data_IF_547428644211
#
_entry.id   IF_547428644211
#
_cell.length_a   1.000
_cell.length_b   1.000
_cell.length_c   1.000
_cell.angle_alpha   90.00
_cell.angle_beta   90.00
_cell.angle_gamma   90.00
#
_symmetry.space_group_name_H-M   'P 1'
#
loop_
_entity.id
_entity.type
_entity.pdbx_description
1 polymer ?
#
# COMPACT_ATOMS: atom_id res chain seq x y z
N UNK A 1 4.65 18.00 -5.75
CA UNK A 1 3.49 17.40 -6.78
C UNK A 1 3.13 16.07 -6.43
N UNK A 2 2.16 15.06 -6.72
CA UNK A 2 1.77 13.70 -6.25
C UNK A 2 3.04 12.15 -6.78
N UNK A 3 3.63 12.61 -8.03
CA UNK A 3 4.92 11.93 -8.02
C UNK A 3 6.18 11.91 -6.18
N UNK A 4 6.13 13.33 -6.04
CA UNK A 4 6.96 13.12 -5.11
C UNK A 4 6.26 12.11 -3.30
N UNK A 5 5.02 12.23 -3.79
CA UNK A 5 3.95 11.58 -2.29
C UNK A 5 4.68 9.61 -2.83
N UNK A 6 4.28 9.40 -4.03
CA UNK A 6 4.50 8.09 -5.04
C UNK A 6 5.90 7.45 -3.66
N UNK A 7 6.65 8.21 -3.26
CA UNK A 7 8.41 7.19 -2.39
C UNK A 7 8.32 8.13 -1.42
N UNK A 8 7.16 8.61 -0.36
CA UNK A 8 7.46 8.85 1.11
C UNK A 8 7.42 7.56 1.84
N UNK A 9 6.12 6.59 1.96
CA UNK A 9 6.27 5.24 2.36
C UNK A 9 7.31 4.02 2.71
N UNK A 10 7.72 4.03 0.91
CA UNK A 10 8.60 3.27 0.90
C UNK A 10 10.19 3.77 1.19
N UNK A 11 10.75 5.00 0.97
CA UNK A 11 11.48 5.36 1.56
C UNK A 11 11.77 5.18 2.89
N UNK A 12 11.25 5.00 3.60
CA UNK A 12 10.73 4.75 5.51
C UNK A 12 10.46 3.97 5.55
N UNK A 13 10.48 3.14 4.94
CA UNK A 13 10.22 1.07 4.53
C UNK A 13 11.95 0.97 4.33
N UNK A 14 12.39 1.16 3.31
CA UNK A 14 13.79 0.70 2.90
C UNK A 14 14.90 1.36 3.84
N UNK A 15 14.51 2.59 4.69
CA UNK A 15 15.30 3.18 6.12
C UNK A 15 15.28 2.36 6.95
N UNK A 16 14.18 1.59 7.13
CA UNK A 16 13.54 1.05 8.76
C UNK A 16 14.54 -0.32 8.59
N UNK A 17 14.40 -0.98 6.94
CA UNK A 17 15.06 -2.27 6.64
C UNK A 17 16.89 -2.12 6.60
N UNK A 18 17.12 -1.13 6.08
CA UNK A 18 18.42 -1.03 6.18
C UNK A 18 19.25 -0.86 7.24
N UNK A 19 17.98 -0.13 8.58
CA UNK A 19 18.57 0.46 9.93
C UNK A 19 18.43 -1.35 10.26
N UNK A 20 17.82 -2.00 10.35
CA UNK A 20 17.74 -3.20 10.93
C UNK A 20 18.48 -4.26 10.76
N UNK A 21 19.15 -4.46 9.00
CA UNK A 21 20.19 -4.93 8.67
C UNK A 21 21.44 -4.89 9.32
N UNK A 22 21.60 -3.68 9.46
CA UNK A 22 22.45 -2.58 10.11
C UNK A 22 22.76 -2.58 11.68
N UNK A 23 21.62 -3.52 12.37
CA UNK A 23 21.31 -3.15 13.96
C UNK A 23 21.71 -2.23 13.97
N UNK A 24 21.40 -1.17 13.71
CA UNK A 24 20.90 0.18 13.97
C UNK A 24 19.63 0.35 14.67
N UNK A 25 19.22 -0.17 15.99
CA UNK A 25 17.66 -0.10 16.72
C UNK A 25 17.44 1.41 16.71
N UNK A 26 18.24 2.32 17.00
CA UNK A 26 17.59 3.82 16.90
C UNK A 26 16.93 4.43 15.52
N UNK A 27 18.01 4.23 14.51
CA UNK A 27 17.67 4.49 13.06
C UNK A 27 15.96 3.75 12.47
N UNK A 28 15.95 2.12 12.62
CA UNK A 28 14.78 1.60 12.52
C UNK A 28 13.77 2.34 13.11
N UNK A 29 14.00 2.20 14.29
CA UNK A 29 12.60 3.37 14.70
C UNK A 29 12.13 4.58 14.77
N UNK A 30 13.33 5.47 14.45
CA UNK A 30 12.96 6.44 14.07
C UNK A 30 12.48 6.74 12.41
N UNK A 31 12.95 5.29 11.62
CA UNK A 31 11.92 5.52 9.95
C UNK A 31 10.51 4.80 10.65
N UNK A 32 10.43 3.73 11.11
CA UNK A 32 8.93 3.14 11.68
C UNK A 32 7.87 4.57 12.30
N UNK A 33 8.74 5.08 12.96
CA UNK A 33 7.64 6.35 13.59
C UNK A 33 7.83 7.79 12.31
N UNK A 34 8.59 7.88 11.29
CA UNK A 34 8.50 8.71 10.68
C UNK A 34 7.10 8.18 9.17
N UNK A 35 7.00 6.82 9.12
CA UNK A 35 5.90 6.08 8.57
C UNK A 35 4.96 6.44 9.19
N UNK A 36 4.55 5.76 10.81
CA UNK A 36 3.12 6.26 11.16
C UNK A 36 2.86 7.70 11.33
N UNK A 37 3.52 8.70 11.45
CA UNK A 37 3.46 10.17 11.20
C UNK A 37 2.97 10.40 9.94
N UNK A 38 3.50 9.80 8.80
CA UNK A 38 2.93 9.93 7.60
C UNK A 38 1.61 9.20 7.46
N UNK A 39 1.29 7.76 7.75
CA UNK A 39 0.16 7.23 7.74
C UNK A 39 -1.29 8.47 8.52
N UNK A 40 -0.36 8.72 9.56
CA UNK A 40 -1.30 9.63 10.57
C UNK A 40 -2.14 11.10 9.22
N UNK A 41 -0.98 11.38 8.57
CA UNK A 41 -1.04 12.66 7.77
C UNK A 41 -2.16 12.34 6.82
N UNK A 42 -1.83 10.88 6.33
CA UNK A 42 -2.59 10.47 5.06
C UNK A 42 -3.91 10.25 5.55
N UNK A 43 -4.33 9.43 6.92
CA UNK A 43 -5.12 9.46 7.52
C UNK A 43 -6.18 10.92 7.61
N UNK A 44 -6.17 11.76 7.88
CA UNK A 44 -6.79 13.34 8.15
C UNK A 44 -7.35 13.27 6.88
N UNK A 45 -7.07 13.40 6.09
CA UNK A 45 -7.33 13.71 4.52
C UNK A 45 -8.21 12.59 3.56
N UNK A 46 -7.69 11.35 4.21
CA UNK A 46 -8.82 10.11 3.95
C UNK A 46 -9.61 10.17 3.90
N UNK A 47 -11.00 8.98 2.53
CA UNK A 47 -12.10 9.04 2.91
C UNK A 47 -12.48 8.17 3.97
N UNK A 48 -13.76 8.07 4.96
CA UNK A 48 -14.33 7.64 5.97
C UNK A 48 -13.97 6.19 5.98
N UNK A 49 -14.08 5.63 4.66
CA UNK A 49 -13.57 3.80 4.81
C UNK A 49 -12.40 3.38 4.62
N UNK A 50 -11.27 4.28 4.67
CA UNK A 50 -10.17 3.74 4.87
C UNK A 50 -9.37 4.16 6.10
N UNK A 51 -10.37 5.05 6.97
CA UNK A 51 -9.46 5.72 7.96
C UNK A 51 -9.23 4.67 9.41
N UNK A 52 -10.10 3.79 8.86
CA UNK A 52 -9.56 2.74 10.24
C UNK A 52 -8.38 1.75 9.79
N UNK A 53 -7.97 1.90 8.43
CA UNK A 53 -7.47 1.13 7.77
C UNK A 53 -5.85 1.64 8.40
N UNK A 54 -6.23 2.91 7.97
CA UNK A 54 -4.69 3.41 8.42
C UNK A 54 -4.80 4.40 10.02
N UNK A 55 -5.12 3.92 10.32
CA UNK A 55 -5.16 4.07 11.98
C UNK A 55 -4.67 2.85 12.62
N UNK A 56 -4.79 1.72 12.09
CA UNK A 56 -4.10 0.41 12.82
C UNK A 56 -3.08 0.39 12.43
N UNK A 57 -2.67 1.11 10.91
CA UNK A 57 -1.46 0.73 10.36
C UNK A 57 -0.42 1.95 11.11
N UNK A 58 -0.50 3.19 11.51
CA UNK A 58 -0.10 3.94 12.20
C UNK A 58 0.11 3.76 13.12
N UNK A 59 -0.56 2.92 14.32
CA UNK A 59 -0.38 2.25 15.67
C UNK A 59 0.30 0.76 15.90
N UNK A 60 0.43 0.17 14.67
CA UNK A 60 1.72 -1.01 14.35
C UNK A 60 2.90 -0.43 14.34
N UNK A 61 2.94 0.38 13.08
CA UNK A 61 4.21 1.27 12.96
C UNK A 61 4.85 1.55 13.87
N UNK A 62 4.40 2.55 15.04
CA UNK A 62 4.28 3.13 16.35
C UNK A 62 5.09 1.89 17.29
N UNK A 63 4.13 1.23 17.42
CA UNK A 63 4.56 -0.11 18.01
C UNK A 63 5.69 -0.66 17.55
N UNK A 64 5.76 -1.25 16.37
CA UNK A 64 7.28 -1.87 15.74
C UNK A 64 8.39 -0.58 16.46
N UNK A 65 8.27 0.40 16.18
CA UNK A 65 9.69 1.16 16.28
C UNK A 65 9.70 1.38 17.74
N UNK A 66 8.69 0.79 19.14
CA UNK A 66 9.28 0.99 20.17
C UNK A 66 9.66 -0.39 20.53
N UNK A 67 9.46 -1.30 19.80
CA UNK A 67 10.21 -2.78 19.79
C UNK A 67 11.53 -2.76 19.21
N UNK A 68 11.81 -2.11 18.59
CA UNK A 68 13.21 -1.80 17.62
C UNK A 68 14.15 -1.08 18.66
N UNK A 69 13.64 -0.11 19.34
CA UNK A 69 14.17 0.50 20.46
C UNK A 69 14.90 -0.56 22.10
N UNK A 70 13.73 -1.65 21.67
CA UNK A 70 13.71 -2.72 23.17
C UNK A 70 14.91 -3.70 23.07
N UNK A 71 15.62 -4.14 23.82
CA UNK A 71 16.77 -5.34 23.89
C UNK A 71 16.60 -6.41 23.18
N UNK A 72 14.71 -6.84 22.51
CA UNK A 72 14.94 -8.10 21.74
C UNK A 72 15.46 -7.59 20.20
N UNK A 73 14.81 -6.52 19.90
CA UNK A 73 14.81 -6.40 18.33
C UNK A 73 13.72 -6.28 18.00
N UNK A 74 13.07 -6.20 16.83
CA UNK A 74 12.65 -6.59 15.54
C UNK A 74 12.50 -7.83 15.07
N UNK A 75 12.63 -8.66 14.36
CA UNK A 75 12.12 -9.70 13.61
C UNK A 75 12.00 -9.22 12.12
N UNK A 76 12.78 -9.05 11.35
CA UNK A 76 12.39 -8.94 10.25
C UNK A 76 10.88 -9.42 9.58
N UNK A 77 10.80 -10.65 9.38
CA UNK A 77 9.17 -11.02 9.22
C UNK A 77 7.98 -10.39 9.63
N UNK A 78 8.25 -9.39 10.71
CA UNK A 78 7.32 -8.22 11.48
C UNK A 78 6.89 -7.31 11.37
N UNK A 79 8.19 -7.01 10.27
CA UNK A 79 8.24 -5.82 9.97
C UNK A 79 7.54 -5.64 8.50
N UNK A 80 8.01 -7.07 7.97
CA UNK A 80 7.50 -7.25 6.42
C UNK A 80 6.24 -7.30 6.24
N UNK A 81 5.40 -8.27 7.49
CA UNK A 81 3.99 -7.76 7.33
C UNK A 81 3.57 -6.62 8.05
N UNK A 82 4.00 -6.05 8.17
CA UNK A 82 3.32 -4.74 8.81
C UNK A 82 3.63 -3.55 7.49
N UNK A 83 4.93 -3.50 6.57
CA UNK A 83 4.75 -2.95 5.54
C UNK A 83 3.83 -3.49 4.42
N UNK A 84 3.36 -4.85 4.31
CA UNK A 84 2.27 -5.39 3.64
C UNK A 84 0.75 -4.99 4.17
N UNK A 85 1.02 -4.70 5.16
CA UNK A 85 -0.44 -4.19 5.47
C UNK A 85 -0.50 -2.43 5.20
N UNK A 86 0.42 -1.59 5.45
CA UNK A 86 0.98 -0.63 5.23
C UNK A 86 0.70 -0.25 3.90
N UNK A 87 1.00 -0.63 2.82
CA UNK A 87 1.04 -0.70 1.54
C UNK A 87 -0.49 -1.20 0.47
N UNK A 88 -0.79 -2.27 1.70
CA UNK A 88 -2.36 -2.33 0.88
C UNK A 88 -3.33 -1.45 1.58
N UNK A 89 -3.00 -0.58 2.75
CA UNK A 89 -3.76 0.51 2.93
C UNK A 89 -4.22 1.70 2.29
N UNK A 90 -2.42 1.78 1.34
CA UNK A 90 -2.27 2.91 0.54
C UNK A 90 -3.04 2.58 -0.60
N UNK A 91 -3.52 1.40 -1.11
CA UNK A 91 -4.08 0.71 -2.05
C UNK A 91 -5.32 1.28 -2.16
N UNK A 92 -5.93 1.27 -1.30
CA UNK A 92 -6.94 0.99 -1.01
C UNK A 92 -7.46 2.83 -0.88
N UNK A 93 -6.95 3.30 -0.46
CA UNK A 93 -6.60 4.94 -0.35
C UNK A 93 -6.81 5.19 -1.59
N UNK A 94 -5.74 4.86 -2.92
CA UNK A 94 -5.80 5.51 -4.07
C UNK A 94 -6.80 4.72 -4.71
N UNK A 95 -7.77 3.37 -4.47
CA UNK A 95 -8.69 2.86 -4.93
C UNK A 95 -10.04 3.94 -4.44
N UNK A 96 -10.06 4.47 -3.89
CA UNK A 96 -11.22 5.39 -3.29
C UNK A 96 -11.26 6.85 -3.79
N UNK A 97 -9.87 7.39 -3.87
CA UNK A 97 -9.52 8.24 -4.60
C UNK A 97 -9.68 8.58 -6.21
N UNK A 98 -9.42 6.73 -7.27
CA UNK A 98 -9.63 7.03 -8.29
C UNK A 98 -11.44 6.72 -8.69
N UNK A 99 -12.52 6.33 -7.35
CA UNK A 99 -13.64 6.74 -7.54
C UNK A 99 -14.22 8.28 -7.91
N UNK A 100 -13.54 8.70 -6.83
CA UNK A 100 -13.80 10.07 -6.99
C UNK A 100 -13.37 10.94 -7.95
N UNK A 101 -12.44 10.89 -8.45
CA UNK A 101 -11.20 11.31 -9.67
C UNK A 101 -12.68 11.33 -11.26
N UNK A 102 -13.15 9.85 -10.99
CA UNK A 102 -13.80 9.17 -12.28
C UNK A 102 -15.08 9.98 -11.94
N UNK A 103 -15.83 10.20 -11.23
CA UNK A 103 -16.70 10.56 -11.00
C UNK A 103 -16.76 12.24 -11.30
N UNK A 104 -15.84 13.06 -10.95
CA UNK A 104 -15.86 14.11 -11.29
C UNK A 104 -15.40 14.32 -12.80
N UNK A 105 -15.17 13.04 -13.66
CA UNK A 105 -14.48 12.97 -14.82
C UNK A 105 -13.43 13.63 -15.06
N UNK A 106 -12.33 13.22 -13.88
CA UNK A 106 -10.68 14.02 -14.07
C UNK A 106 -10.09 12.78 -14.39
N UNK A 107 -10.18 12.37 -15.61
CA UNK A 107 -9.14 11.22 -16.50
C UNK A 107 -7.99 10.94 -16.03
N UNK A 108 -7.13 12.09 -15.72
CA UNK A 108 -5.57 12.23 -15.31
C UNK A 108 -5.42 11.93 -13.90
N UNK A 109 -6.11 12.57 -13.16
CA UNK A 109 -6.31 11.99 -11.89
C UNK A 109 -6.72 10.51 -11.93
N UNK A 110 -7.40 9.75 -12.27
CA UNK A 110 -7.81 8.57 -12.19
C UNK A 110 -6.69 7.61 -13.14
N UNK A 111 -6.70 7.79 -14.08
CA UNK A 111 -5.04 7.27 -14.48
C UNK A 111 -4.11 6.92 -13.57
N UNK A 112 -3.78 8.17 -12.72
CA UNK A 112 -2.79 8.10 -12.17
C UNK A 112 -2.98 7.24 -10.29
N UNK A 113 -4.19 7.33 -10.09
CA UNK A 113 -4.33 6.55 -8.95
C UNK A 113 -4.83 5.37 -9.18
N UNK A 114 -5.23 5.01 -10.45
CA UNK A 114 -4.41 3.27 -10.94
C UNK A 114 -3.69 2.71 -10.61
N UNK A 115 -2.64 3.48 -11.64
CA UNK A 115 -1.55 3.18 -11.16
C UNK A 115 -0.99 2.98 -10.06
N UNK A 116 -1.24 3.79 -8.90
CA UNK A 116 -0.85 3.73 -7.59
C UNK A 116 -1.41 2.51 -7.09
N UNK A 117 -2.61 2.40 -7.10
CA UNK A 117 -2.93 1.32 -6.48
C UNK A 117 -2.62 -0.17 -6.78
N UNK A 118 -2.54 -0.17 -8.16
CA UNK A 118 -1.71 -1.43 -8.91
C UNK A 118 -0.10 -1.53 -7.95
N UNK A 119 0.87 -0.26 -8.40
CA UNK A 119 2.35 -0.20 -7.49
C UNK A 119 2.37 -0.50 -5.54
N UNK A 120 1.07 -0.66 -5.17
CA UNK A 120 0.88 -0.33 -3.73
C UNK A 120 0.73 -2.56 -3.41
N UNK A 121 -0.53 -2.53 -4.52
CA UNK A 121 -1.11 -4.29 -4.46
C UNK A 121 0.32 -4.76 -4.46
N UNK A 122 1.01 -4.29 -5.22
CA UNK A 122 2.35 -5.57 -5.51
C UNK A 122 3.25 -4.82 -4.95
N UNK A 123 3.67 -4.13 -3.75
CA UNK A 123 4.65 -3.74 -3.08
C UNK A 123 3.65 -5.04 -1.41
N UNK A 124 2.74 -4.90 -1.48
CA UNK A 124 1.80 -5.20 -0.52
C UNK A 124 2.55 -7.26 -0.20
N UNK A 125 2.25 -7.52 -1.73
CA UNK A 125 2.38 -9.00 -2.15
C UNK A 125 4.05 -9.12 -1.60
N UNK A 126 4.97 -8.23 -2.29
CA UNK A 126 6.25 -8.37 -1.92
C UNK A 126 6.76 -8.65 -0.68
N UNK A 127 5.73 -7.77 -0.14
CA UNK A 127 6.36 -7.56 1.52
C UNK A 127 5.54 -8.81 2.23
N UNK A 128 4.78 -9.35 1.93
CA UNK A 128 3.77 -10.27 2.38
C UNK A 128 4.72 -11.89 2.33
N UNK A 129 5.50 -11.47 1.02
CA UNK A 129 6.44 -12.82 0.58
C UNK A 129 5.17 -13.90 0.21
N UNK A 130 4.20 -13.07 -0.35
CA UNK A 130 2.82 -14.15 -1.62
C UNK A 130 2.85 -13.86 -2.65
N UNK A 131 2.92 -14.99 -3.71
CA UNK A 131 2.78 -14.88 -4.90
C UNK A 131 1.47 -14.24 -5.49
N UNK A 132 1.32 -13.17 -6.12
CA UNK A 132 0.22 -12.85 -6.43
C UNK A 132 -0.27 -14.08 -8.14
N UNK A 133 -1.70 -14.46 -7.85
CA UNK A 133 -1.89 -15.64 -8.36
C UNK A 133 -1.72 -15.23 -10.22
N UNK A 134 -2.38 -16.22 -10.89
CA UNK A 134 -2.00 -15.68 -12.60
C UNK A 134 -3.00 -14.94 -12.72
N UNK A 135 -4.14 -15.07 -12.52
CA UNK A 135 -5.32 -14.21 -12.33
C UNK A 135 -5.60 -12.69 -11.94
N UNK A 136 -4.88 -12.54 -10.71
CA UNK A 136 -4.67 -11.58 -9.94
C UNK A 136 -3.88 -10.62 -10.68
N UNK A 137 -2.42 -11.04 -11.25
CA UNK A 137 -1.56 -11.03 -12.29
C UNK A 137 -2.42 -10.22 -13.33
N UNK A 138 -3.00 -11.01 -13.90
CA UNK A 138 -3.86 -10.52 -14.99
C UNK A 138 -4.66 -9.42 -14.89
N UNK A 139 -5.29 -8.99 -13.93
CA UNK A 139 -6.31 -7.77 -13.17
C UNK A 139 -5.42 -7.03 -12.87
N UNK A 140 -3.78 -6.61 -12.19
CA UNK A 140 -3.37 -5.85 -12.01
C UNK A 140 -2.60 -5.49 -13.34
N UNK A 141 -2.38 -6.17 -14.57
CA UNK A 141 -1.63 -5.97 -15.69
C UNK A 141 -2.23 -4.88 -16.40
N UNK A 142 -4.07 -5.68 -16.52
CA UNK A 142 -4.96 -4.82 -17.32
C UNK A 142 -5.20 -3.43 -16.97
N UNK A 143 -5.33 -2.91 -15.17
CA UNK A 143 -5.29 -1.94 -14.98
C UNK A 143 -3.97 -0.97 -14.82
N UNK A 144 -2.59 -1.43 -14.93
CA UNK A 144 -2.07 -0.83 -14.94
C UNK A 144 -1.70 -0.05 -16.43
N UNK A 145 -1.95 -0.84 -17.87
CA UNK A 145 -2.32 -0.72 -19.30
C UNK A 145 -3.85 0.31 -19.13
N UNK A 146 -4.62 0.55 -18.73
CA UNK A 146 -5.80 0.80 -18.97
C UNK A 146 -5.14 2.59 -18.10
N UNK A 147 -4.65 2.57 -17.26
CA UNK A 147 -4.15 3.72 -16.66
C UNK A 147 -2.72 4.26 -17.41
N UNK A 148 -2.28 3.31 -17.91
CA UNK A 148 -1.03 4.03 -19.16
C UNK A 148 -1.68 4.34 -20.20
N UNK A 149 -2.73 3.79 -20.93
CA UNK A 149 -3.27 4.57 -21.90
C UNK A 149 -4.08 5.79 -21.87
N UNK A 150 -4.75 5.67 -20.21
CA UNK A 150 -5.62 7.02 -20.11
C UNK A 150 -4.52 8.49 -19.69
N UNK A 151 -3.75 8.15 -19.10
CA UNK A 151 -2.50 9.02 -19.38
C UNK A 151 -2.25 9.57 -20.51
N UNK A 152 -1.66 9.11 -21.79
CA UNK A 152 -1.57 9.18 -22.90
C UNK A 152 -2.73 9.59 -23.52
N UNK A 153 -4.35 9.97 -22.90
CA UNK A 153 -5.06 10.28 -23.81
C UNK A 153 -5.58 8.97 -25.14
N UNK A 154 -4.92 8.08 -24.61
CA UNK A 154 -5.50 6.66 -25.69
C UNK A 154 -6.87 6.51 -25.61
N UNK A 155 -8.10 6.71 -26.45
CA UNK A 155 -9.37 6.22 -26.51
C UNK A 155 -9.69 4.98 -25.77
N UNK A 156 -10.63 4.44 -25.00
CA UNK A 156 -10.91 3.47 -24.27
C UNK A 156 -11.38 2.71 -25.61
N UNK A 157 -10.61 1.76 -26.29
CA UNK A 157 -10.75 0.60 -27.47
C UNK A 157 -11.37 -0.40 -25.97
N UNK A 158 -12.46 -0.54 -27.03
CA UNK A 158 -13.61 -1.85 -26.01
C UNK A 158 -12.56 -3.21 -25.52
N UNK A 159 -12.93 -3.35 -24.37
CA UNK A 159 -12.35 -4.59 -23.45
C UNK A 159 -11.91 -4.11 -22.20
N UNK A 160 -11.83 -2.79 -21.69
CA UNK A 160 -11.49 -2.80 -20.11
C UNK A 160 -12.64 -1.86 -19.96
N UNK A 161 -13.84 -1.83 -19.56
CA UNK A 161 -14.64 -0.41 -18.56
C UNK A 161 -14.24 -0.18 -17.63
N UNK A 162 -13.79 1.19 -17.60
CA UNK A 162 -13.40 1.47 -15.54
C UNK A 162 -14.49 0.58 -14.79
N UNK A 163 -15.21 0.42 -14.69
CA UNK A 163 -16.18 -0.04 -13.89
C UNK A 163 -15.62 -1.56 -13.81
N UNK A 164 -15.27 -2.00 -14.63
CA UNK A 164 -14.45 -3.25 -14.47
C UNK A 164 -12.61 -3.26 -13.79
N UNK A 165 -12.44 -2.23 -14.23
CA UNK A 165 -11.30 -2.26 -13.65
C UNK A 165 -11.54 -2.01 -12.22
N UNK A 166 -12.15 -0.82 -11.50
CA UNK A 166 -12.63 -0.45 -10.47
C UNK A 166 -12.43 -1.78 -9.37
N UNK A 167 -13.80 -2.86 -10.27
CA UNK A 167 -13.79 -3.81 -9.31
C UNK A 167 -12.87 -5.00 -9.36
N UNK A 168 -12.00 -5.23 -10.47
CA UNK A 168 -10.77 -5.96 -10.42
C UNK A 168 -9.83 -5.48 -9.23
N UNK A 169 -9.73 -4.25 -9.43
CA UNK A 169 -8.78 -3.74 -8.09
C UNK A 169 -9.01 -3.96 -6.81
N UNK A 170 -10.81 -3.89 -6.53
CA UNK A 170 -11.39 -3.91 -5.25
C UNK A 170 -11.26 -5.50 -4.45
N UNK A 171 -11.59 -6.50 -5.86
CA UNK A 171 -11.09 -7.92 -5.51
C UNK A 171 -9.83 -8.22 -5.23
N UNK A 172 -8.74 -7.88 -5.87
CA UNK A 172 -7.29 -8.14 -5.78
C UNK A 172 -6.69 -7.27 -4.00
N UNK A 173 -7.73 -6.53 -4.26
CA UNK A 173 -6.77 -5.73 -2.72
C UNK A 173 -7.37 -6.53 -1.52
N UNK A 174 -9.20 -6.91 -1.56
CA UNK A 174 -9.60 -8.03 -0.61
C UNK A 174 -8.27 -9.82 -0.47
N UNK A 175 -8.18 -9.84 -2.00
CA UNK A 175 -7.25 -11.37 -2.01
C UNK A 175 -6.28 -10.84 -1.19
N UNK A 176 -5.41 -9.86 -1.40
CA UNK A 176 -4.18 -9.32 -0.88
C UNK A 176 -4.30 -9.29 1.04
N UNK A 177 -5.29 -8.53 1.02
CA UNK A 177 -5.59 -8.81 2.59
C UNK A 177 -5.90 -9.83 3.29
N UNK A 178 -6.69 -11.49 2.37
CA UNK A 178 -6.62 -12.56 3.36
C UNK A 178 -5.20 -13.02 3.23
N UNK A 179 -4.04 -12.62 2.36
CA UNK A 179 -2.98 -13.64 2.51
C UNK A 179 -2.11 -12.31 3.59
N UNK A 180 -2.26 -11.21 3.20
CA UNK A 180 -1.25 -10.41 4.91
C UNK A 180 -1.77 -10.57 6.03
N UNK A 181 -2.90 -11.40 6.45
CA UNK A 181 -3.66 -11.64 7.65
C UNK A 181 -2.91 -12.95 8.29
N UNK A 182 -2.87 -13.98 7.12
CA UNK A 182 -1.92 -15.05 7.78
C UNK A 182 -0.71 -14.80 8.21
N UNK A 183 0.04 -13.71 7.83
CA UNK A 183 1.76 -13.70 7.97
C UNK A 183 1.98 -13.03 9.33
N UNK A 184 0.99 -12.88 9.94
CA UNK A 184 0.94 -11.80 11.26
C UNK A 184 1.62 -12.89 12.25
N UNK A 185 2.61 -12.14 13.05
CA UNK A 185 2.52 -12.64 14.70
C UNK A 185 1.46 -13.93 15.05
N UNK A 186 1.70 -14.73 15.17
CA UNK A 186 0.99 -15.78 16.29
C UNK A 186 0.56 -14.98 17.49
N UNK A 187 -0.45 -14.72 17.78
CA UNK A 187 -1.16 -14.32 18.83
C UNK A 187 -0.54 -15.20 20.63
N UNK A 188 0.59 -14.42 20.48
CA UNK A 188 1.01 -15.84 22.02
C UNK A 188 -0.15 -15.78 22.74
N UNK A 189 -0.24 -16.64 23.08
CA UNK A 189 -1.43 -17.45 24.36
C UNK A 189 -0.78 -17.65 25.25
#
# INVERSE_FOLDING_TARGET
>A
GELALRKEPVQFFQRAHTAIAQKDARKAAAALRDAARYFRQVRDSAAVKVKARLTNVEGELDSLARVAEGKEGIALRALDGAFARANLAEAERHAARLDAAWVRKDTMSAAAEIIMTVDHIERANTDAATPVDKYESLQLADARRLGTDLLKHVPLTSGASMARVQQDLRSVIAATEKHTRTTGPARGS
#
